data_IF_750165856969
#
_entry.id   IF_750165856969
#
_cell.length_a   1.000
_cell.length_b   1.000
_cell.length_c   1.000
_cell.angle_alpha   90.00
_cell.angle_beta   90.00
_cell.angle_gamma   90.00
#
_symmetry.space_group_name_H-M   'P 1'
#
loop_
_entity.id
_entity.type
_entity.pdbx_description
1 polymer ?
#
# COMPACT_ATOMS: atom_id res chain seq x y z
N UNK A 1 5.19 4.10 -25.86
CA UNK A 1 5.20 4.64 -24.70
C UNK A 1 5.13 3.49 -23.10
N UNK A 2 3.93 3.45 -23.45
CA UNK A 2 2.70 2.43 -22.24
C UNK A 2 3.52 1.03 -21.94
N UNK A 3 4.48 0.53 -22.87
CA UNK A 3 4.66 -0.95 -22.40
C UNK A 3 6.04 -1.00 -21.38
N UNK A 4 6.91 0.24 -21.48
CA UNK A 4 8.02 0.11 -20.67
C UNK A 4 7.65 0.20 -18.83
N UNK A 5 6.85 0.69 -18.70
CA UNK A 5 6.04 1.07 -17.08
C UNK A 5 5.71 -0.35 -16.65
N UNK A 6 5.46 -1.56 -17.63
CA UNK A 6 4.94 -2.91 -17.01
C UNK A 6 6.44 -4.21 -16.76
N UNK A 7 7.06 -3.37 -18.06
CA UNK A 7 8.60 -4.11 -17.56
C UNK A 7 9.28 -3.30 -16.61
N UNK A 8 9.17 -2.22 -15.71
CA UNK A 8 9.80 -1.89 -14.84
C UNK A 8 10.31 -2.49 -13.21
N UNK A 9 9.07 -3.61 -13.55
CA UNK A 9 9.33 -4.89 -12.42
C UNK A 9 10.16 -6.29 -13.27
N UNK A 10 11.30 -5.77 -14.06
CA UNK A 10 11.98 -6.55 -14.73
C UNK A 10 12.64 -6.87 -13.66
N UNK A 11 12.91 -7.75 -12.59
CA UNK A 11 13.90 -8.48 -12.43
C UNK A 11 15.40 -7.93 -13.63
N UNK A 12 16.46 -7.39 -13.12
CA UNK A 12 17.14 -6.89 -14.02
C UNK A 12 17.67 -8.34 -14.56
N UNK A 13 17.82 -8.67 -16.45
CA UNK A 13 18.45 -9.45 -17.14
C UNK A 13 19.89 -10.33 -16.36
N UNK A 14 20.52 -9.21 -15.84
CA UNK A 14 21.73 -9.31 -15.06
C UNK A 14 21.71 -10.51 -14.09
N UNK A 15 20.32 -10.50 -13.19
CA UNK A 15 20.06 -11.43 -12.29
C UNK A 15 19.49 -13.14 -12.92
N UNK A 16 18.88 -12.27 -13.63
CA UNK A 16 18.58 -13.99 -14.29
C UNK A 16 19.71 -15.01 -15.12
N UNK A 17 20.61 -14.20 -15.86
CA UNK A 17 21.55 -14.31 -15.97
C UNK A 17 22.72 -14.65 -15.68
N UNK A 18 23.07 -15.49 -14.33
CA UNK A 18 23.77 -16.29 -13.49
C UNK A 18 25.37 -15.86 -13.76
N UNK A 19 25.79 -15.13 -15.07
CA UNK A 19 27.05 -15.38 -15.51
C UNK A 19 27.19 -13.55 -16.11
N UNK A 20 26.40 -12.80 -15.61
CA UNK A 20 27.05 -11.39 -15.52
C UNK A 20 28.36 -10.69 -15.38
N UNK A 21 29.56 -10.79 -15.98
CA UNK A 21 31.13 -10.04 -16.04
C UNK A 21 30.79 -8.86 -15.19
N UNK A 22 31.78 -8.45 -14.37
CA UNK A 22 31.52 -6.95 -13.43
C UNK A 22 31.53 -5.93 -14.18
N UNK A 23 32.26 -5.67 -16.12
CA UNK A 23 31.40 -4.53 -16.92
C UNK A 23 30.44 -4.31 -16.94
N UNK A 24 29.50 -4.93 -17.37
CA UNK A 24 28.18 -5.13 -17.40
C UNK A 24 27.08 -4.88 -16.52
N UNK A 25 27.91 -5.22 -14.90
CA UNK A 25 27.08 -4.42 -13.76
C UNK A 25 27.73 -2.90 -13.93
N UNK A 26 28.50 -2.33 -14.15
CA UNK A 26 29.25 -1.16 -14.24
C UNK A 26 28.70 -0.17 -15.24
N UNK A 27 28.24 -0.49 -16.54
CA UNK A 27 27.54 0.08 -17.48
C UNK A 27 25.70 -0.29 -17.19
N UNK A 28 25.64 -0.81 -16.27
CA UNK A 28 24.14 -0.44 -15.51
C UNK A 28 24.08 0.11 -14.26
N UNK A 29 24.71 0.74 -13.74
CA UNK A 29 24.90 1.43 -12.97
C UNK A 29 23.93 2.83 -12.89
N UNK A 30 24.32 3.63 -14.26
CA UNK A 30 23.56 4.74 -14.44
C UNK A 30 22.15 4.64 -14.61
N UNK A 31 21.59 3.34 -15.31
CA UNK A 31 19.88 3.26 -15.69
C UNK A 31 19.48 2.61 -14.25
N UNK A 32 20.35 2.23 -13.51
CA UNK A 32 19.91 1.03 -12.10
C UNK A 32 19.38 2.29 -11.34
N UNK A 33 20.66 3.62 -11.02
CA UNK A 33 20.02 4.16 -10.33
C UNK A 33 18.79 5.00 -10.47
N UNK A 34 18.19 5.00 -11.98
CA UNK A 34 17.05 5.67 -12.34
C UNK A 34 15.33 4.97 -11.88
N UNK A 35 16.18 3.52 -12.56
CA UNK A 35 15.06 2.33 -12.24
C UNK A 35 14.41 2.68 -10.48
N UNK A 36 15.60 2.61 -10.01
CA UNK A 36 15.26 3.17 -8.48
C UNK A 36 14.91 3.82 -8.33
N UNK A 37 15.12 5.32 -8.53
CA UNK A 37 14.85 6.56 -8.36
C UNK A 37 12.82 6.45 -8.63
N UNK A 38 12.44 5.86 -10.00
CA UNK A 38 11.12 5.50 -10.28
C UNK A 38 10.19 5.15 -9.44
N UNK A 39 11.17 4.18 -9.17
CA UNK A 39 10.40 2.90 -8.03
C UNK A 39 10.21 3.38 -6.36
N UNK A 40 11.23 3.86 -6.11
CA UNK A 40 11.32 4.68 -4.56
C UNK A 40 9.88 6.02 -4.75
N UNK A 41 10.29 6.77 -6.03
CA UNK A 41 9.49 7.76 -5.98
C UNK A 41 7.73 6.93 -5.67
N UNK A 42 7.42 6.49 -6.70
CA UNK A 42 5.86 5.71 -6.36
C UNK A 42 5.90 5.20 -5.09
N UNK A 43 6.67 4.47 -4.64
CA UNK A 43 6.70 3.72 -2.66
C UNK A 43 6.19 5.20 -2.06
N UNK A 44 6.63 6.13 -2.24
CA UNK A 44 6.49 7.47 -1.45
C UNK A 44 5.60 8.07 -1.80
N UNK A 45 5.03 8.01 -3.22
CA UNK A 45 3.93 8.63 -3.31
C UNK A 45 2.88 7.61 -2.60
N UNK A 46 3.15 6.07 -2.69
CA UNK A 46 1.45 5.22 -2.25
C UNK A 46 1.85 5.34 -0.49
N UNK A 47 3.23 5.12 -0.36
CA UNK A 47 3.16 5.73 1.39
C UNK A 47 2.64 6.90 1.98
N UNK A 48 2.73 8.41 1.27
CA UNK A 48 2.03 9.55 1.68
C UNK A 48 0.32 9.34 1.78
N UNK A 49 -0.31 8.52 0.60
CA UNK A 49 -1.22 8.70 0.21
C UNK A 49 -1.99 7.08 1.55
N UNK A 50 -1.52 6.65 2.07
CA UNK A 50 -1.91 5.41 2.91
C UNK A 50 -1.45 6.41 4.03
N UNK A 51 -0.74 7.41 4.72
CA UNK A 51 -0.03 8.12 5.59
C UNK A 51 -1.44 8.91 6.03
N UNK A 52 -1.69 9.96 5.11
CA UNK A 52 -3.52 10.72 5.01
C UNK A 52 -4.31 10.06 5.42
N UNK A 53 -4.27 8.80 4.77
CA UNK A 53 -5.96 7.91 5.22
C UNK A 53 -5.60 7.29 6.25
N UNK A 54 -4.91 6.79 7.09
CA UNK A 54 -4.33 6.51 8.28
C UNK A 54 -4.16 7.84 9.39
N UNK A 55 -4.27 8.68 8.83
CA UNK A 55 -3.77 9.81 10.04
C UNK A 55 -5.41 10.40 10.14
N UNK A 56 -6.18 10.30 9.24
CA UNK A 56 -7.64 10.29 8.92
C UNK A 56 -8.22 9.62 9.74
N UNK A 57 -8.29 8.38 9.62
CA UNK A 57 -9.23 6.96 10.35
C UNK A 57 -8.82 7.38 11.66
N UNK A 58 -7.44 7.24 11.53
CA UNK A 58 -6.69 6.69 12.86
C UNK A 58 -7.26 7.98 14.56
N UNK A 59 -7.34 9.50 13.76
CA UNK A 59 -7.70 10.26 14.30
C UNK A 59 -9.42 10.55 14.64
N UNK A 60 -9.97 9.46 13.65
CA UNK A 60 -11.57 10.17 13.86
C UNK A 60 -12.63 8.89 14.94
N UNK A 61 -11.38 7.46 14.93
CA UNK A 61 -11.17 6.24 15.99
C UNK A 61 -10.88 6.91 17.12
N UNK A 62 -9.54 7.73 17.32
CA UNK A 62 -9.01 8.02 18.35
C UNK A 62 -10.36 9.14 19.10
N UNK A 63 -11.02 9.77 18.57
CA UNK A 63 -11.57 11.36 18.64
C UNK A 63 -13.27 10.80 19.05
N UNK A 64 -13.83 9.93 18.92
CA UNK A 64 -15.13 9.20 19.08
C UNK A 64 -14.87 7.80 19.71
N UNK A 65 -15.29 7.57 21.11
CA UNK A 65 -15.55 6.65 21.68
C UNK A 65 -16.24 5.48 20.95
N UNK A 66 -17.19 5.75 20.79
CA UNK A 66 -18.61 4.71 19.79
C UNK A 66 -17.58 4.39 18.13
N UNK A 67 -16.87 5.25 17.78
CA UNK A 67 -16.07 4.95 16.40
C UNK A 67 -15.37 4.38 16.52
N UNK A 68 -14.36 4.24 18.28
CA UNK A 68 -13.36 3.02 18.75
C UNK A 68 -14.05 2.11 18.50
N UNK A 69 -14.78 1.78 19.31
CA UNK A 69 -15.42 0.56 19.34
C UNK A 69 -15.98 -0.03 18.20
N UNK A 70 -16.13 0.31 17.04
CA UNK A 70 -16.83 0.08 16.09
C UNK A 70 -15.09 -0.67 15.05
N UNK A 71 -14.76 0.74 14.52
CA UNK A 71 -13.94 0.70 14.05
C UNK A 71 -12.45 0.33 13.93
N UNK A 72 -12.11 -0.13 15.27
CA UNK A 72 -10.88 -0.93 15.49
C UNK A 72 -11.14 -2.04 15.54
N UNK A 73 -12.26 -2.95 16.28
CA UNK A 73 -12.57 -4.26 15.95
C UNK A 73 -12.76 -4.95 14.48
N UNK A 74 -13.12 -3.79 13.90
CA UNK A 74 -13.52 -3.50 12.22
C UNK A 74 -11.94 -4.22 11.82
N UNK A 75 -11.51 -3.13 11.48
CA UNK A 75 -9.61 -3.34 11.15
C UNK A 75 -9.21 -4.51 11.83
N UNK A 76 -9.36 -5.13 13.20
CA UNK A 76 -8.61 -6.23 13.81
C UNK A 76 -9.17 -7.45 13.04
N UNK A 77 -10.57 -7.60 12.85
CA UNK A 77 -11.34 -8.99 11.39
C UNK A 77 -10.67 -8.62 10.56
N UNK A 78 -10.43 -7.41 10.08
CA UNK A 78 -10.02 -7.24 8.44
C UNK A 78 -8.55 -7.45 8.39
N UNK A 79 -7.68 -6.76 8.83
CA UNK A 79 -6.34 -7.11 8.89
C UNK A 79 -5.74 -8.48 9.00
N UNK A 80 -6.67 -9.61 9.81
CA UNK A 80 -6.52 -10.88 10.02
C UNK A 80 -6.88 -11.70 8.80
N UNK A 81 -7.67 -11.15 7.66
CA UNK A 81 -7.67 -11.54 6.59
C UNK A 81 -6.58 -11.72 5.46
N UNK A 82 -5.41 -12.61 5.14
CA UNK A 82 -4.93 -12.69 4.20
C UNK A 82 -5.40 -11.78 2.90
N UNK A 83 -4.31 -11.39 2.12
CA UNK A 83 -4.24 -10.60 1.03
C UNK A 83 -5.18 -11.50 0.07
N UNK A 84 -4.97 -12.71 -0.09
CA UNK A 84 -5.68 -13.83 -1.56
C UNK A 84 -7.08 -13.47 -0.48
N UNK A 85 -7.58 -13.91 0.30
CA UNK A 85 -9.01 -13.79 0.98
C UNK A 85 -9.69 -12.21 0.15
N UNK A 86 -8.91 -10.97 0.32
CA UNK A 86 -9.73 -9.85 -0.38
C UNK A 86 -9.30 -10.27 -2.33
N UNK A 87 -8.30 -11.09 -2.72
CA UNK A 87 -8.43 -10.71 -4.03
C UNK A 87 -9.99 -11.13 -5.02
N UNK A 88 -10.25 -12.44 -4.49
CA UNK A 88 -11.70 -12.70 -5.39
C UNK A 88 -12.74 -11.62 -5.61
N UNK A 89 -12.98 -10.62 -3.99
CA UNK A 89 -14.11 -9.60 -3.94
C UNK A 89 -13.67 -8.45 -4.36
N UNK A 90 -11.94 -7.96 -4.50
CA UNK A 90 -11.70 -6.96 -5.52
C UNK A 90 -12.23 -7.29 -6.79
N UNK A 91 -11.35 -8.42 -7.13
CA UNK A 91 -11.85 -8.97 -8.79
C UNK A 91 -13.02 -8.81 -9.28
N UNK A 92 -14.07 -9.55 -8.68
CA UNK A 92 -15.56 -9.20 -8.76
C UNK A 92 -15.79 -8.28 -8.97
N UNK A 93 -15.67 -7.26 -7.63
CA UNK A 93 -16.56 -6.01 -7.35
C UNK A 93 -15.93 -4.79 -8.80
N UNK A 94 -14.40 -5.08 -8.42
CA UNK A 94 -14.11 -3.93 -9.44
C UNK A 94 -14.18 -3.76 -11.31
N UNK A 95 -14.23 -5.64 -11.36
CA UNK A 95 -14.30 -5.54 -12.90
C UNK A 95 -15.51 -6.50 -13.32
N UNK A 96 -16.87 -6.57 -11.93
CA UNK A 96 -17.83 -6.85 -12.30
C UNK A 96 -18.75 -5.06 -12.60
N UNK A 97 -17.90 -4.33 -11.88
CA UNK A 97 -18.67 -2.43 -12.27
C UNK A 97 -18.31 -2.13 -13.57
N UNK A 98 -17.42 -2.14 -13.68
CA UNK A 98 -16.36 -2.04 -15.18
C UNK A 98 -16.42 -2.42 -16.05
N UNK A 99 -17.02 -3.51 -16.41
CA UNK A 99 -17.05 -4.41 -17.68
C UNK A 99 -15.99 -5.65 -18.10
N UNK A 100 -16.11 -6.23 -18.61
CA UNK A 100 -15.14 -7.17 -18.92
C UNK A 100 -14.19 -7.18 -19.57
N UNK A 101 -14.35 -5.90 -20.90
CA UNK A 101 -13.55 -5.56 -21.60
C UNK A 101 -13.13 -4.11 -21.37
N UNK A 102 -12.85 -3.69 -20.07
CA UNK A 102 -12.21 -2.48 -19.50
C UNK A 102 -11.10 -2.82 -18.81
N UNK A 103 -9.85 -2.50 -18.76
CA UNK A 103 -8.93 -2.09 -18.51
C UNK A 103 -9.14 -1.82 -17.12
N UNK A 104 -9.64 -0.96 -16.63
CA UNK A 104 -9.92 -0.37 -15.37
C UNK A 104 -10.28 -0.85 -14.21
N UNK A 105 -10.66 -1.99 -14.27
CA UNK A 105 -11.29 -2.88 -13.29
C UNK A 105 -10.11 -3.42 -12.84
N UNK A 106 -8.94 -4.33 -13.43
CA UNK A 106 -8.37 -4.76 -12.80
C UNK A 106 -7.58 -3.88 -11.86
N UNK A 107 -6.79 -2.61 -12.64
CA UNK A 107 -5.71 -1.51 -12.23
C UNK A 107 -6.76 -1.21 -10.72
N UNK A 108 -8.29 -0.93 -10.54
CA UNK A 108 -8.74 -0.38 -9.27
C UNK A 108 -8.77 -1.50 -8.63
N UNK A 109 -8.98 -2.69 -8.91
CA UNK A 109 -8.70 -4.13 -8.12
C UNK A 109 -7.19 -3.63 -7.22
N UNK A 110 -6.37 -3.79 -7.99
CA UNK A 110 -4.75 -4.35 -7.73
C UNK A 110 -4.63 -2.57 -6.93
N UNK A 111 -4.88 -1.37 -6.69
CA UNK A 111 -4.43 -0.35 -6.29
C UNK A 111 -5.55 -0.65 -4.31
N UNK A 112 -6.73 -0.77 -4.88
CA UNK A 112 -7.34 -1.74 -3.43
C UNK A 112 -6.92 -2.26 -2.59
N UNK A 113 -6.13 -3.45 -3.44
CA UNK A 113 -5.87 -4.21 -2.73
C UNK A 113 -4.02 -4.68 -2.15
N UNK A 114 -3.44 -3.48 -2.43
CA UNK A 114 -1.51 -2.73 -2.19
C UNK A 114 -2.80 -2.14 -0.96
N UNK A 115 -3.56 -0.68 -1.21
CA UNK A 115 -3.73 0.06 0.09
C UNK A 115 -4.22 -0.70 1.18
N UNK A 116 -4.99 -1.55 0.76
CA UNK A 116 -5.93 -2.58 2.09
C UNK A 116 -4.43 -3.27 2.67
N UNK A 117 -3.51 -3.67 2.17
CA UNK A 117 -2.35 -4.49 2.55
C UNK A 117 -1.82 -3.03 3.52
N UNK A 118 -1.44 -2.36 3.50
CA UNK A 118 -0.27 -1.39 3.97
C UNK A 118 -1.60 -0.10 4.91
N UNK A 119 -2.51 -0.33 4.73
CA UNK A 119 -3.28 1.00 5.51
C UNK A 119 -3.84 0.47 6.94
N UNK A 120 -3.91 -0.69 7.19
CA UNK A 120 -3.89 -1.47 8.37
C UNK A 120 -3.09 -1.36 9.82
N UNK A 121 -1.75 -2.03 9.38
CA UNK A 121 -0.88 -1.13 10.29
C UNK A 121 -0.40 -0.01 10.41
N UNK A 122 -0.53 0.70 9.99
CA UNK A 122 -0.57 2.50 9.43
C UNK A 122 -1.50 2.92 10.34
N UNK A 123 -2.85 2.25 10.16
CA UNK A 123 -4.06 2.78 10.90
C UNK A 123 -3.71 2.79 12.44
N UNK A 124 -3.41 1.20 13.10
CA UNK A 124 -3.27 1.37 14.58
C UNK A 124 -1.79 1.69 14.92
N UNK A 125 -0.82 2.44 14.22
CA UNK A 125 0.34 3.24 14.68
C UNK A 125 -0.38 4.71 14.77
N UNK A 126 -0.84 5.26 13.98
CA UNK A 126 -1.45 6.44 14.54
C UNK A 126 -2.17 6.37 15.29
N UNK A 127 -3.38 5.53 15.40
CA UNK A 127 -4.10 5.61 16.75
C UNK A 127 -3.79 5.33 18.15
N UNK A 128 -2.64 4.28 18.38
CA UNK A 128 -2.20 3.67 19.37
C UNK A 128 -1.12 5.38 19.81
N UNK A 129 -0.32 6.03 18.77
CA UNK A 129 0.37 6.85 19.10
C UNK A 129 -0.31 8.52 19.28
N UNK A 130 -2.29 8.52 18.84
CA UNK A 130 -3.07 9.29 19.71
C UNK A 130 -3.29 9.20 20.83
N UNK A 131 -3.36 7.68 21.22
CA UNK A 131 -3.76 7.31 22.81
C UNK A 131 -2.65 7.40 23.98
N UNK A 132 -1.30 7.57 23.46
CA UNK A 132 -0.13 7.74 23.91
C UNK A 132 -0.20 9.17 24.94
N UNK A 133 -0.77 9.54 24.42
CA UNK A 133 -1.13 11.24 24.55
C UNK A 133 -1.85 11.49 25.96
N UNK A 134 -1.00 11.67 26.83
CA UNK A 134 -1.94 11.47 28.34
C UNK A 134 -2.90 12.76 28.30
N UNK A 135 -4.44 12.17 28.53
CA UNK A 135 -5.48 12.87 28.71
C UNK A 135 -5.04 13.83 30.14
N UNK A 136 -5.24 15.00 30.20
CA UNK A 136 -4.77 15.64 31.39
C UNK A 136 -5.78 14.85 32.60
N UNK A 137 -5.45 14.69 33.30
CA UNK A 137 -6.06 14.36 34.92
C UNK A 137 -6.41 16.02 35.65
N UNK A 138 -7.85 16.33 35.22
CA UNK A 138 -8.44 17.65 35.88
C UNK A 138 -8.50 16.78 37.58
N UNK A 139 -7.42 17.64 38.14
CA UNK A 139 -7.64 17.53 39.97
C UNK A 139 -9.00 17.85 39.80
N UNK A 140 -9.38 17.33 40.84
CA UNK A 140 -10.67 17.71 41.78
C UNK A 140 -11.01 16.69 42.93
#
# INVERSE_FOLDING_TARGET
>A
MLYGAILAVAVPATLINWGGSAGALIDQLPTAGRDLSYSFGRMLAAYLASLGFALAYGYYAAAHRPAERVMIPVLDILQSVPILGFFPVAILFFVGLTGPHSFLGPNLASVFLIFTSMVWNMVFGVYESLKTIPDRPSGG
#
